data_IF_951418698881
#
_entry.id   IF_951418698881
#
_cell.length_a   1.000
_cell.length_b   1.000
_cell.length_c   1.000
_cell.angle_alpha   90.00
_cell.angle_beta   90.00
_cell.angle_gamma   90.00
#
_symmetry.space_group_name_H-M   'P 1'
#
loop_
_entity.id
_entity.type
_entity.pdbx_description
1 polymer ?
#
# COMPACT_ATOMS: atom_id res chain seq x y z
N UNK A 1 -5.81 39.66 17.00
CA UNK A 1 -7.34 38.86 17.40
C UNK A 1 -6.71 37.54 18.28
N UNK A 2 -5.25 36.99 18.44
CA UNK A 2 -5.04 36.11 19.39
C UNK A 2 -4.70 36.68 20.66
N UNK A 3 -4.54 38.27 20.83
CA UNK A 3 -4.60 38.68 21.92
C UNK A 3 -5.20 39.02 23.05
N UNK A 4 -6.68 38.46 22.53
CA UNK A 4 -8.58 38.77 22.96
C UNK A 4 -8.01 38.12 25.06
N UNK A 5 -8.55 39.09 25.64
CA UNK A 5 -8.87 38.75 27.25
C UNK A 5 -10.03 37.67 27.23
N UNK A 6 -10.45 37.48 26.18
CA UNK A 6 -11.73 36.71 25.59
C UNK A 6 -11.39 35.69 25.61
N UNK A 7 -11.44 34.77 26.41
CA UNK A 7 -10.99 32.75 25.38
C UNK A 7 -11.99 32.78 24.15
N UNK A 8 -13.30 33.08 24.23
CA UNK A 8 -14.11 32.64 23.16
C UNK A 8 -13.48 33.19 21.62
N UNK A 9 -13.01 34.90 21.88
CA UNK A 9 -13.08 35.51 20.57
C UNK A 9 -11.14 34.96 20.30
N UNK A 10 -10.64 34.10 21.33
CA UNK A 10 -9.04 33.53 21.10
C UNK A 10 -9.48 31.87 20.22
N UNK A 11 -10.32 31.53 20.85
CA UNK A 11 -11.19 30.26 19.68
C UNK A 11 -11.69 30.36 18.75
N UNK A 12 -12.66 31.30 18.79
CA UNK A 12 -13.19 31.44 17.27
C UNK A 12 -12.10 32.09 16.08
N UNK A 13 -11.43 32.60 16.76
CA UNK A 13 -9.84 33.19 16.02
C UNK A 13 -8.62 32.45 15.47
N UNK A 14 -8.58 31.25 16.40
CA UNK A 14 -8.14 29.60 16.14
C UNK A 14 -8.58 29.10 14.94
N UNK A 15 -10.40 28.46 15.33
CA UNK A 15 -10.77 27.90 14.27
C UNK A 15 -10.61 28.74 12.87
N UNK A 16 -10.73 29.35 12.17
CA UNK A 16 -10.90 30.27 11.22
C UNK A 16 -9.27 30.08 10.89
N UNK A 17 -8.30 30.53 11.72
CA UNK A 17 -6.95 30.31 11.23
C UNK A 17 -6.92 28.62 10.67
N UNK A 18 -7.03 27.93 11.58
CA UNK A 18 -6.89 26.24 11.03
C UNK A 18 -7.28 26.14 9.88
N UNK A 19 -8.85 26.79 9.62
CA UNK A 19 -9.16 26.24 8.34
C UNK A 19 -8.69 26.52 7.34
N UNK A 20 -7.79 28.01 7.19
CA UNK A 20 -7.18 28.62 6.20
C UNK A 20 -6.22 27.99 5.92
N UNK A 21 -5.00 27.98 6.94
CA UNK A 21 -4.44 26.84 7.08
C UNK A 21 -4.28 25.11 6.50
N UNK A 22 -5.40 24.66 6.76
CA UNK A 22 -6.00 23.03 6.20
C UNK A 22 -6.58 23.27 4.37
N UNK A 23 -6.72 24.06 4.34
CA UNK A 23 -7.18 24.68 3.09
C UNK A 23 -6.13 24.54 2.35
N UNK A 24 -4.70 25.28 2.82
CA UNK A 24 -3.38 25.71 2.31
C UNK A 24 -2.82 24.30 1.90
N UNK A 25 -3.18 23.45 2.43
CA UNK A 25 -2.44 21.71 2.58
C UNK A 25 -3.22 20.86 1.43
N UNK A 26 -4.08 21.79 0.53
CA UNK A 26 -5.19 20.64 -0.05
C UNK A 26 -4.11 20.68 -1.56
N UNK A 27 -3.50 19.63 -2.03
CA UNK A 27 -3.22 19.49 -3.64
C UNK A 27 -1.63 20.10 -3.29
N UNK A 28 -0.82 19.99 -2.25
CA UNK A 28 0.16 20.38 -2.04
C UNK A 28 1.11 18.81 -2.04
N UNK A 29 1.90 18.72 -3.04
CA UNK A 29 2.62 17.77 -3.44
C UNK A 29 4.31 17.31 -2.13
N UNK A 30 4.93 16.86 -1.83
CA UNK A 30 5.67 16.20 -1.22
C UNK A 30 7.44 17.57 -1.66
N UNK A 31 7.80 18.30 -0.63
CA UNK A 31 8.49 19.25 -0.60
C UNK A 31 7.92 20.44 -1.40
N UNK A 32 6.42 20.57 -1.38
CA UNK A 32 6.50 21.67 -1.15
C UNK A 32 5.90 22.70 -0.41
N UNK A 33 6.37 23.24 -0.15
CA UNK A 33 6.12 24.44 1.07
C UNK A 33 4.60 24.97 0.84
N UNK A 34 4.64 25.04 2.13
CA UNK A 34 2.57 25.98 2.56
C UNK A 34 2.53 27.43 1.86
N UNK A 35 1.53 27.50 1.01
CA UNK A 35 1.40 28.88 0.09
C UNK A 35 1.80 30.25 1.22
N UNK A 36 1.02 29.49 1.99
CA UNK A 36 0.57 30.96 2.74
C UNK A 36 1.90 31.50 3.69
N UNK A 37 2.47 30.60 4.14
CA UNK A 37 3.52 30.10 5.10
C UNK A 37 4.55 32.09 4.65
N UNK A 38 4.85 32.44 4.13
CA UNK A 38 5.38 33.59 3.69
C UNK A 38 4.47 35.04 4.04
N UNK A 39 3.54 34.93 4.10
CA UNK A 39 2.40 35.88 4.00
C UNK A 39 2.25 35.76 5.88
N UNK A 40 2.01 34.25 6.45
CA UNK A 40 1.57 34.29 7.95
C UNK A 40 2.47 34.59 8.46
N UNK A 41 3.88 34.64 7.90
CA UNK A 41 5.44 34.95 8.40
C UNK A 41 5.40 36.46 8.51
N UNK A 42 5.10 37.56 7.46
CA UNK A 42 5.41 38.55 7.34
C UNK A 42 4.20 39.53 8.12
N UNK A 43 2.73 38.69 8.43
CA UNK A 43 2.20 39.60 9.01
C UNK A 43 2.19 39.55 10.65
N UNK A 44 3.60 38.71 10.73
CA UNK A 44 3.29 38.19 12.30
C UNK A 44 2.36 37.07 13.27
N UNK A 45 1.47 36.87 11.95
CA UNK A 45 0.72 35.46 12.47
C UNK A 45 1.60 34.44 12.97
N UNK A 46 2.60 34.09 12.41
CA UNK A 46 3.41 32.93 12.31
C UNK A 46 4.03 32.99 14.10
N UNK A 47 4.80 34.01 14.87
CA UNK A 47 5.18 34.60 15.60
C UNK A 47 4.21 34.73 16.85
N UNK A 48 3.34 35.25 16.83
CA UNK A 48 1.72 35.04 17.70
C UNK A 48 1.67 33.37 17.58
N UNK A 49 1.56 32.52 17.19
CA UNK A 49 1.27 31.06 17.02
C UNK A 49 2.23 30.72 18.03
N UNK A 50 3.64 30.80 17.70
CA UNK A 50 5.14 30.31 18.52
C UNK A 50 4.67 31.46 19.60
N UNK A 51 4.49 32.25 20.07
CA UNK A 51 4.13 33.00 21.38
C UNK A 51 3.04 31.96 22.47
N UNK A 52 1.99 31.68 21.48
CA UNK A 52 0.79 30.91 22.54
C UNK A 52 1.68 29.54 22.68
N UNK A 53 2.20 28.94 21.88
CA UNK A 53 2.45 27.50 21.96
C UNK A 53 3.15 27.76 23.38
N UNK A 54 4.22 28.80 23.39
CA UNK A 54 5.40 28.97 24.52
C UNK A 54 4.74 29.41 25.81
N UNK A 55 3.94 29.99 25.52
CA UNK A 55 2.77 30.84 27.18
C UNK A 55 2.03 29.98 27.30
N UNK A 56 0.85 29.14 26.39
CA UNK A 56 -0.28 28.55 27.28
C UNK A 56 -0.14 27.74 27.84
N UNK A 57 -0.86 27.48 28.94
CA UNK A 57 -0.73 26.07 29.56
C UNK A 57 -2.21 24.83 29.56
N UNK A 58 -2.85 25.85 28.43
CA UNK A 58 -4.27 24.66 28.08
C UNK A 58 -3.43 23.63 26.85
N UNK A 59 -3.34 22.41 27.41
CA UNK A 59 -2.94 21.30 26.18
C UNK A 59 -3.33 21.40 24.88
N UNK A 60 -4.84 21.59 25.11
CA UNK A 60 -5.60 21.07 23.60
C UNK A 60 -5.12 22.61 22.73
N UNK A 61 -4.98 23.71 23.24
CA UNK A 61 -4.62 25.04 22.48
C UNK A 61 -3.19 24.40 22.01
N UNK A 62 -2.62 24.05 23.02
CA UNK A 62 -0.76 23.57 22.65
C UNK A 62 -1.43 22.75 21.87
N UNK A 63 -1.43 21.77 21.87
CA UNK A 63 -1.51 20.71 20.59
C UNK A 63 -2.41 21.64 19.47
N UNK A 64 -3.29 22.26 19.72
CA UNK A 64 -3.76 22.75 17.84
C UNK A 64 -3.15 23.53 17.80
N UNK A 65 -2.42 24.67 18.39
CA UNK A 65 -0.95 25.39 17.49
C UNK A 65 0.30 24.50 17.13
N UNK A 66 0.20 23.57 17.97
CA UNK A 66 1.85 22.41 17.36
C UNK A 66 1.29 22.00 15.84
N UNK A 67 -0.19 21.19 15.94
CA UNK A 67 -0.35 21.32 14.58
C UNK A 67 -0.25 22.54 13.14
N UNK A 68 -0.95 23.29 13.51
CA UNK A 68 -1.18 24.62 12.82
C UNK A 68 0.72 24.48 12.36
N UNK A 69 1.49 24.85 13.28
CA UNK A 69 2.94 24.70 13.06
C UNK A 69 3.72 23.69 12.24
N UNK A 70 2.97 22.72 12.20
CA UNK A 70 3.67 21.56 11.69
C UNK A 70 3.09 21.57 10.35
N UNK A 71 2.05 21.99 9.74
CA UNK A 71 1.70 22.28 8.65
C UNK A 71 2.29 23.49 7.89
N UNK A 72 2.14 24.51 8.32
CA UNK A 72 2.72 25.62 7.83
C UNK A 72 4.41 25.57 7.99
N UNK A 73 5.10 24.67 8.23
CA UNK A 73 6.55 24.91 8.39
C UNK A 73 7.02 23.12 7.33
N UNK A 74 5.70 22.90 6.89
CA UNK A 74 6.08 21.19 5.63
C UNK A 74 6.83 21.77 5.11
N UNK A 75 7.75 20.85 4.52
CA UNK A 75 9.10 20.77 3.80
C UNK A 75 9.60 22.28 4.52
N UNK A 76 9.80 22.83 5.53
CA UNK A 76 10.76 24.26 5.95
C UNK A 76 11.13 24.06 7.12
N UNK A 77 12.68 24.35 7.49
CA UNK A 77 12.84 23.61 9.12
C UNK A 77 12.17 25.13 10.67
N UNK A 78 11.75 24.08 11.00
CA UNK A 78 10.95 24.20 12.68
C UNK A 78 12.26 25.19 13.16
N UNK A 79 11.84 26.58 13.57
CA UNK A 79 12.64 27.50 14.48
C UNK A 79 13.10 26.56 15.63
N UNK A 80 14.28 26.90 15.80
CA UNK A 80 15.22 26.03 16.81
C UNK A 80 13.86 25.99 18.12
N UNK A 81 13.92 27.15 19.20
CA UNK A 81 13.16 27.20 20.17
C UNK A 81 11.73 26.09 19.67
N UNK A 82 11.09 26.33 19.58
CA UNK A 82 10.03 25.30 19.38
C UNK A 82 10.10 23.45 18.53
N UNK A 83 11.15 23.38 18.27
CA UNK A 83 11.31 22.69 17.08
C UNK A 83 11.70 20.78 18.01
N UNK A 84 12.23 21.02 19.19
CA UNK A 84 12.08 19.55 19.77
C UNK A 84 10.60 18.98 20.70
N UNK A 85 10.14 20.34 21.33
CA UNK A 85 8.78 20.04 21.80
C UNK A 85 7.55 20.00 21.04
N UNK A 86 7.66 20.34 19.75
CA UNK A 86 6.59 20.11 18.99
C UNK A 86 7.35 18.61 18.36
N UNK A 87 8.33 18.32 17.85
CA UNK A 87 8.46 16.90 17.26
C UNK A 87 8.04 16.30 18.43
N UNK A 88 8.00 16.03 19.68
CA UNK A 88 7.93 15.70 20.93
C UNK A 88 6.12 15.14 21.01
N UNK A 89 5.52 16.28 21.00
CA UNK A 89 3.85 16.21 21.11
C UNK A 89 3.47 15.62 20.09
N UNK A 90 4.41 15.26 18.93
CA UNK A 90 3.42 14.42 17.68
C UNK A 90 3.99 13.26 17.61
N UNK A 91 5.50 12.50 18.65
CA UNK A 91 5.90 11.49 19.24
C UNK A 91 5.12 10.80 20.53
N UNK A 92 4.23 11.37 20.66
CA UNK A 92 4.03 11.30 22.36
C UNK A 92 2.71 10.50 21.80
N UNK A 93 2.04 9.90 22.26
CA UNK A 93 0.28 8.72 22.20
C UNK A 93 -0.78 9.85 22.26
N UNK A 94 -1.89 9.73 21.34
CA UNK A 94 -1.42 9.22 20.23
C UNK A 94 -0.59 9.88 19.17
N UNK A 95 0.14 8.64 18.84
CA UNK A 95 0.90 9.00 17.34
C UNK A 95 0.42 10.06 16.43
N UNK A 96 1.13 10.98 15.79
CA UNK A 96 0.41 12.02 14.63
C UNK A 96 1.36 12.02 13.27
N UNK A 97 1.86 10.98 12.77
CA UNK A 97 2.41 10.08 11.77
C UNK A 97 2.09 11.69 10.42
N UNK A 98 1.13 11.98 10.22
CA UNK A 98 0.97 12.83 8.88
C UNK A 98 1.91 14.46 9.11
N UNK A 99 1.90 14.84 10.52
CA UNK A 99 2.33 16.16 10.92
C UNK A 99 4.10 15.77 10.97
N UNK A 100 4.33 14.52 11.59
CA UNK A 100 5.94 14.08 11.79
C UNK A 100 5.73 13.89 9.85
N UNK A 101 4.97 13.82 9.20
CA UNK A 101 5.62 13.31 7.72
C UNK A 101 5.55 14.96 7.01
N UNK A 102 5.27 15.67 7.36
CA UNK A 102 5.00 17.03 7.26
C UNK A 102 6.57 18.03 6.93
N UNK A 103 6.90 17.69 8.58
CA UNK A 103 7.52 18.05 9.02
C UNK A 103 9.35 17.38 8.97
N UNK A 104 8.81 15.88 8.31
CA UNK A 104 9.87 15.48 7.66
C UNK A 104 10.50 15.76 6.16
N UNK A 105 9.95 16.12 5.47
CA UNK A 105 9.88 16.63 4.11
C UNK A 105 11.24 18.14 3.93
N UNK A 106 11.79 18.31 5.40
CA UNK A 106 12.46 19.22 5.64
C UNK A 106 13.79 18.39 6.43
N UNK A 107 15.19 18.07 5.68
CA UNK A 107 15.89 17.35 6.28
C UNK A 107 16.60 18.12 7.71
N UNK A 108 16.43 18.97 8.04
CA UNK A 108 16.45 19.93 9.03
C UNK A 108 15.86 19.54 10.18
N UNK A 109 14.84 18.68 10.37
CA UNK A 109 14.17 18.43 11.75
C UNK A 109 14.18 16.93 11.40
N UNK A 110 14.71 16.05 10.46
CA UNK A 110 15.28 14.81 10.83
C UNK A 110 16.28 14.64 11.95
N UNK A 111 16.94 15.19 12.63
CA UNK A 111 17.57 14.57 13.44
C UNK A 111 16.61 14.63 14.85
N UNK A 112 16.09 15.91 15.09
CA UNK A 112 15.03 15.91 16.39
C UNK A 112 14.01 14.93 16.04
N UNK A 113 13.39 14.40 14.71
CA UNK A 113 12.01 13.23 14.58
C UNK A 113 12.93 12.08 14.79
N UNK A 114 14.61 11.44 14.54
CA UNK A 114 14.99 10.41 15.02
C UNK A 114 15.47 10.50 16.02
N UNK A 115 15.74 11.63 16.71
CA UNK A 115 16.12 11.39 18.26
C UNK A 115 15.48 10.60 19.56
N UNK A 116 16.30 9.96 20.26
CA UNK A 116 15.20 10.06 21.64
C UNK A 116 14.71 7.76 20.63
N UNK A 117 15.65 7.02 20.72
CA UNK A 117 15.25 5.63 20.04
C UNK A 117 13.77 5.78 19.19
N UNK A 118 13.58 6.58 18.76
CA UNK A 118 12.06 6.65 17.59
C UNK A 118 12.38 5.71 16.22
N UNK A 119 13.89 5.37 16.45
CA UNK A 119 13.90 4.71 14.99
C UNK A 119 13.94 3.10 15.89
N UNK A 120 13.45 2.44 16.76
CA UNK A 120 13.44 1.34 17.19
C UNK A 120 12.08 1.49 17.03
N UNK A 121 11.17 2.29 17.49
CA UNK A 121 9.60 2.80 17.80
C UNK A 121 9.16 2.24 16.43
N UNK A 122 9.64 2.93 15.79
CA UNK A 122 9.19 2.67 13.74
C UNK A 122 9.25 1.56 13.45
N UNK A 123 10.09 0.60 14.10
CA UNK A 123 10.14 -0.53 13.76
C UNK A 123 9.96 -1.84 14.10
N UNK A 124 9.12 -1.35 15.43
CA UNK A 124 8.63 -2.31 16.17
C UNK A 124 7.15 -2.04 16.67
N UNK A 125 6.63 -1.07 16.36
CA UNK A 125 4.89 -1.22 16.79
C UNK A 125 3.86 -1.31 15.32
N UNK A 126 3.49 -2.67 15.06
CA UNK A 126 2.67 -2.85 14.03
C UNK A 126 1.19 -2.21 13.67
N UNK A 127 0.79 -1.97 15.30
CA UNK A 127 -0.26 -0.75 15.02
C UNK A 127 -0.30 0.04 13.84
N UNK A 128 0.50 0.84 13.58
CA UNK A 128 1.27 1.99 12.97
C UNK A 128 1.80 1.33 11.63
N UNK A 129 2.03 0.46 11.14
CA UNK A 129 3.10 -0.44 10.49
C UNK A 129 2.99 0.38 8.98
N UNK A 130 1.58 1.12 8.64
CA UNK A 130 1.52 1.60 7.10
C UNK A 130 2.22 3.05 7.03
N UNK A 131 1.86 3.87 8.56
CA UNK A 131 2.35 5.20 8.70
C UNK A 131 3.42 5.27 9.15
N UNK A 132 4.49 4.18 10.05
CA UNK A 132 5.78 4.27 10.12
C UNK A 132 6.58 3.92 8.97
N UNK A 133 6.00 3.01 8.05
CA UNK A 133 6.31 3.02 6.85
C UNK A 133 6.96 4.32 5.66
N UNK A 134 5.47 5.24 5.77
CA UNK A 134 4.90 6.32 4.85
C UNK A 134 5.90 7.37 5.54
N UNK A 135 6.24 7.52 6.75
CA UNK A 135 7.07 8.71 7.32
C UNK A 135 8.62 8.16 6.90
N UNK A 136 9.02 6.79 7.14
CA UNK A 136 10.11 6.53 6.63
C UNK A 136 10.16 6.51 5.12
N UNK A 137 9.37 6.56 4.32
CA UNK A 137 9.70 6.97 2.72
C UNK A 137 9.85 8.23 2.98
N UNK A 138 9.16 9.17 3.71
CA UNK A 138 9.36 10.74 3.59
C UNK A 138 10.90 10.85 3.90
N UNK A 139 11.69 10.11 4.93
CA UNK A 139 12.74 10.78 5.72
C UNK A 139 13.60 10.32 4.49
N UNK A 140 13.62 9.37 3.53
CA UNK A 140 14.37 8.86 2.69
C UNK A 140 14.13 10.01 1.27
N UNK A 141 13.61 10.40 1.34
CA UNK A 141 12.97 11.32 -0.09
C UNK A 141 13.35 12.49 0.11
N UNK A 142 13.51 12.84 1.21
CA UNK A 142 14.31 13.83 1.96
C UNK A 142 15.61 14.25 2.20
N UNK A 143 16.24 13.17 2.54
CA UNK A 143 17.54 13.09 3.36
C UNK A 143 18.55 13.61 2.15
N UNK A 144 19.58 14.29 2.52
CA UNK A 144 21.19 14.24 1.70
C UNK A 144 21.29 12.65 1.83
N UNK A 145 22.35 12.66 0.47
CA UNK A 145 23.08 11.52 0.23
C UNK A 145 23.86 10.82 1.34
N UNK A 146 24.54 11.70 2.33
CA UNK A 146 25.26 11.32 3.35
C UNK A 146 24.60 10.46 4.36
N UNK A 147 23.45 10.97 4.41
CA UNK A 147 22.49 10.18 5.75
C UNK A 147 21.72 9.51 5.48
N UNK A 148 21.22 9.03 4.30
CA UNK A 148 20.12 8.28 3.74
C UNK A 148 20.89 6.36 3.81
N UNK A 149 22.06 6.00 3.75
CA UNK A 149 22.26 4.85 3.77
C UNK A 149 21.82 4.17 5.16
N UNK A 150 21.65 5.15 6.43
CA UNK A 150 21.36 4.18 7.78
C UNK A 150 19.56 4.43 7.60
N UNK A 151 19.12 5.35 7.04
CA UNK A 151 17.72 5.44 6.82
C UNK A 151 17.20 4.12 6.06
N UNK A 152 17.82 3.78 5.09
CA UNK A 152 17.59 2.89 3.71
C UNK A 152 18.04 1.76 4.47
N UNK A 153 18.71 1.11 5.63
CA UNK A 153 19.33 -0.10 6.17
C UNK A 153 17.55 -0.33 7.34
N UNK A 154 17.15 1.21 7.96
CA UNK A 154 16.03 0.89 8.94
C UNK A 154 14.77 0.73 7.78
N UNK A 155 14.46 1.05 6.90
CA UNK A 155 13.53 0.77 5.94
C UNK A 155 13.63 -0.85 5.33
N UNK A 156 14.71 -1.45 5.13
CA UNK A 156 15.01 -2.10 4.78
C UNK A 156 14.65 -3.54 6.23
N UNK A 157 15.08 -3.05 7.38
CA UNK A 157 14.70 -3.80 8.27
C UNK A 157 13.11 -3.51 8.84
N UNK A 158 12.42 -2.70 8.51
CA UNK A 158 10.94 -2.35 8.86
C UNK A 158 10.19 -3.64 7.72
N UNK A 159 10.68 -3.64 6.45
CA UNK A 159 10.18 -4.42 5.47
C UNK A 159 10.44 -5.42 5.84
N UNK A 160 11.03 -6.39 6.15
CA UNK A 160 11.51 -7.21 6.73
C UNK A 160 11.21 -8.00 7.80
N UNK A 161 10.82 -7.12 8.72
CA UNK A 161 9.85 -7.52 9.89
C UNK A 161 8.31 -7.84 9.67
N UNK A 162 7.99 -6.73 8.92
CA UNK A 162 6.53 -6.71 8.42
C UNK A 162 6.29 -7.92 7.67
N UNK A 163 6.94 -7.97 6.30
CA UNK A 163 7.12 -9.56 5.56
C UNK A 163 6.99 -10.84 6.36
N UNK A 164 7.67 -11.33 7.61
CA UNK A 164 8.28 -12.18 8.18
C UNK A 164 6.72 -12.23 9.08
N UNK A 165 6.13 -10.95 9.46
CA UNK A 165 4.89 -11.10 10.45
C UNK A 165 3.90 -11.59 9.41
N UNK A 166 3.58 -11.31 8.25
CA UNK A 166 2.59 -11.56 7.50
C UNK A 166 2.63 -12.69 6.95
N UNK A 167 3.87 -13.59 6.83
CA UNK A 167 4.11 -14.82 6.71
C UNK A 167 4.30 -15.48 8.20
N UNK A 168 4.19 -15.31 9.35
CA UNK A 168 3.74 -15.85 10.59
C UNK A 168 2.60 -15.89 10.70
N UNK A 169 1.83 -14.79 10.15
CA UNK A 169 -0.04 -14.84 10.32
C UNK A 169 -0.92 -15.90 9.41
N UNK A 170 0.24 -16.27 8.51
CA UNK A 170 -0.39 -16.79 7.31
C UNK A 170 -0.11 -18.36 7.90
N UNK A 171 0.95 -18.74 8.47
CA UNK A 171 1.39 -20.34 9.18
C UNK A 171 0.45 -20.06 9.90
N UNK A 172 0.38 -19.25 10.78
CA UNK A 172 -0.93 -19.53 12.47
C UNK A 172 -2.15 -19.87 11.91
N UNK A 173 -2.29 -19.10 10.65
CA UNK A 173 -3.70 -19.49 10.19
C UNK A 173 -3.78 -20.44 9.34
N UNK A 174 -2.78 -20.87 9.08
CA UNK A 174 -2.76 -22.19 8.45
C UNK A 174 -3.15 -23.15 9.25
N UNK A 175 -2.47 -23.43 10.53
CA UNK A 175 -2.44 -24.08 11.58
C UNK A 175 -3.78 -24.33 12.14
N UNK A 176 -4.46 -22.68 12.78
CA UNK A 176 -5.50 -22.77 13.23
C UNK A 176 -6.65 -23.94 12.03
N UNK A 177 -6.86 -23.60 10.65
CA UNK A 177 -7.34 -24.32 9.52
C UNK A 177 -7.56 -25.61 9.72
N UNK A 178 -6.47 -26.17 9.60
CA UNK A 178 -6.18 -27.50 9.87
C UNK A 178 -6.43 -28.04 11.07
N UNK A 179 -6.43 -27.66 12.07
CA UNK A 179 -6.57 -28.29 13.73
C UNK A 179 -7.98 -27.83 13.56
N UNK A 180 -9.15 -27.13 12.74
CA UNK A 180 -10.60 -27.39 13.15
C UNK A 180 -10.88 -28.14 12.08
N UNK A 181 -10.28 -28.55 11.11
CA UNK A 181 -10.55 -29.38 9.84
C UNK A 181 -9.66 -30.29 9.77
N UNK A 182 -9.29 -31.07 10.30
CA UNK A 182 -8.18 -32.50 10.40
C UNK A 182 -8.17 -33.05 8.96
N UNK A 183 -8.94 -33.39 8.76
CA UNK A 183 -9.82 -34.32 7.22
C UNK A 183 -9.70 -33.14 6.26
N UNK A 184 -9.57 -32.17 6.02
CA UNK A 184 -9.33 -30.96 4.46
C UNK A 184 -8.14 -31.89 3.79
N UNK A 185 -6.89 -31.57 4.38
CA UNK A 185 -5.73 -31.93 3.49
C UNK A 185 -5.87 -33.50 2.89
N UNK A 186 -7.16 -34.33 3.48
CA UNK A 186 -7.25 -35.72 3.13
C UNK A 186 -8.49 -35.48 1.85
N UNK A 187 -9.22 -34.95 2.58
CA UNK A 187 -10.26 -34.17 1.40
C UNK A 187 -9.98 -33.34 0.17
N UNK A 188 -8.95 -32.67 0.85
CA UNK A 188 -8.29 -31.97 -1.00
C UNK A 188 -7.37 -33.05 -1.48
N UNK A 189 -7.02 -34.10 -1.12
CA UNK A 189 -6.15 -34.67 -2.05
C UNK A 189 -6.64 -35.64 -2.65
N UNK A 190 -8.23 -36.37 -2.19
CA UNK A 190 -8.58 -37.27 -2.59
C UNK A 190 -9.23 -36.54 -3.76
N UNK A 191 -10.08 -35.27 -3.61
CA UNK A 191 -10.46 -34.20 -4.81
C UNK A 191 -8.78 -34.35 -5.74
N UNK A 192 -8.23 -33.79 -6.15
CA UNK A 192 -7.11 -33.75 -6.69
C UNK A 192 -6.82 -34.82 -7.22
N UNK A 193 -6.97 -36.50 -6.72
CA UNK A 193 -6.73 -37.86 -7.34
C UNK A 193 -7.90 -37.41 -8.00
N UNK A 194 -9.27 -37.77 -7.77
CA UNK A 194 -10.30 -37.77 -8.62
C UNK A 194 -10.19 -36.69 -9.95
N UNK A 195 -9.54 -35.70 -9.62
CA UNK A 195 -9.96 -34.74 -11.27
C UNK A 195 -8.97 -35.39 -11.93
N UNK A 196 -7.83 -35.93 -11.39
CA UNK A 196 -6.49 -36.53 -12.64
C UNK A 196 -7.03 -37.67 -12.88
N UNK A 197 -8.03 -38.24 -12.55
CA UNK A 197 -8.46 -39.77 -12.67
C UNK A 197 -9.80 -39.22 -13.85
N UNK A 198 -10.22 -38.43 -13.81
CA UNK A 198 -11.45 -37.88 -14.70
C UNK A 198 -10.74 -37.15 -15.77
N UNK A 199 -9.94 -36.21 -15.84
CA UNK A 199 -8.58 -36.23 -16.75
C UNK A 199 -8.17 -37.59 -17.67
N UNK A 200 -8.02 -38.31 -17.20
CA UNK A 200 -7.34 -39.61 -17.95
C UNK A 200 -8.38 -40.31 -18.58
N UNK A 201 -9.63 -40.51 -18.30
CA UNK A 201 -10.51 -41.29 -18.38
C UNK A 201 -11.59 -40.08 -20.08
N UNK A 202 -11.46 -39.01 -19.90
CA UNK A 202 -11.65 -38.00 -21.08
C UNK A 202 -10.56 -38.28 -21.99
N UNK A 203 -9.29 -38.18 -21.82
CA UNK A 203 -8.46 -38.51 -23.06
C UNK A 203 -7.99 -39.63 -23.73
N UNK A 204 -8.76 -40.82 -22.78
CA UNK A 204 -9.06 -42.39 -23.28
C UNK A 204 -10.47 -42.26 -24.12
N UNK A 205 -11.50 -41.48 -23.82
CA UNK A 205 -12.69 -41.37 -24.61
C UNK A 205 -12.30 -40.69 -26.10
N UNK A 206 -11.34 -39.07 -25.79
CA UNK A 206 -11.15 -38.86 -27.00
C UNK A 206 -10.25 -39.21 -27.90
N UNK A 207 -9.24 -40.35 -27.23
CA UNK A 207 -8.64 -41.40 -28.43
C UNK A 207 -9.69 -42.24 -29.08
N UNK A 208 -10.62 -42.70 -27.87
CA UNK A 208 -11.41 -43.63 -28.81
C UNK A 208 -12.31 -43.16 -29.48
N UNK A 209 -12.36 -41.57 -29.89
CA UNK A 209 -13.65 -41.24 -30.50
C UNK A 209 -13.02 -40.74 -31.49
N UNK A 210 -11.72 -40.07 -31.98
CA UNK A 210 -11.08 -40.44 -32.83
C UNK A 210 -10.43 -41.54 -33.75
N UNK A 211 -10.51 -42.25 -33.02
CA UNK A 211 -10.34 -44.01 -33.73
C UNK A 211 -11.43 -44.25 -34.15
N UNK A 212 -12.29 -44.07 -33.74
CA UNK A 212 -13.77 -44.26 -34.47
C UNK A 212 -13.68 -43.54 -35.40
N UNK A 213 -13.84 -42.23 -35.16
CA UNK A 213 -13.84 -41.36 -36.55
C UNK A 213 -12.70 -42.11 -37.95
N UNK A 214 -11.67 -41.58 -37.87
CA UNK A 214 -11.15 -42.49 -38.24
C UNK A 214 -10.91 -43.64 -39.42
N UNK A 215 -11.86 -44.93 -38.22
CA UNK A 215 -12.28 -46.16 -39.20
C UNK A 215 -13.48 -46.01 -39.75
N UNK A 216 -14.46 -45.20 -39.55
CA UNK A 216 -15.80 -44.64 -40.63
C UNK A 216 -15.08 -44.34 -41.66
N UNK A 217 -14.19 -43.25 -41.47
CA UNK A 217 -13.53 -42.48 -42.60
C UNK A 217 -12.96 -43.15 -43.85
N UNK A 218 -12.23 -44.14 -43.45
CA UNK A 218 -11.59 -45.32 -43.89
C UNK A 218 -12.51 -46.21 -44.52
N UNK A 219 -13.93 -46.36 -44.37
CA UNK A 219 -14.47 -47.46 -44.23
C UNK A 219 -15.34 -46.60 -45.72
N UNK A 220 -16.34 -45.60 -45.16
CA UNK A 220 -16.54 -44.80 -46.66
C UNK A 220 -15.59 -44.43 -48.01
N UNK A 221 -14.49 -44.01 -47.69
CA UNK A 221 -13.44 -44.37 -48.75
C UNK A 221 -13.38 -45.43 -49.76
N UNK A 222 -13.02 -46.89 -48.85
CA UNK A 222 -13.09 -47.78 -49.67
C UNK A 222 -14.46 -48.10 -49.95
N UNK A 223 -15.84 -48.44 -50.03
CA UNK A 223 -16.77 -48.41 -50.52
C UNK A 223 -17.02 -46.99 -51.27
N UNK A 224 -16.71 -46.00 -51.32
CA UNK A 224 -16.83 -44.88 -52.55
C UNK A 224 -15.93 -45.63 -53.87
N UNK A 225 -14.73 -46.30 -53.64
CA UNK A 225 -13.56 -46.71 -54.47
C UNK A 225 -14.33 -47.60 -55.12
N UNK A 226 -14.83 -48.56 -54.11
CA UNK A 226 -15.64 -50.09 -54.95
C UNK A 226 -16.87 -49.66 -55.66
N UNK A 227 -17.67 -48.08 -55.64
CA UNK A 227 -18.52 -47.68 -56.49
C UNK A 227 -17.83 -47.16 -57.13
N UNK A 228 -16.63 -46.81 -57.24
CA UNK A 228 -16.07 -46.64 -58.62
C UNK A 228 -15.52 -47.02 -59.92
N UNK A 229 -15.06 -48.17 -59.09
CA UNK A 229 -14.64 -49.69 -60.09
C UNK A 229 -15.69 -50.14 -60.34
N UNK A 230 -16.48 -50.16 -59.83
CA UNK A 230 -17.93 -50.85 -60.61
C UNK A 230 -18.75 -50.17 -61.91
N UNK A 231 -18.43 -48.54 -61.39
CA UNK A 231 -19.19 -47.79 -62.68
C UNK A 231 -18.08 -48.27 -63.68
N UNK A 232 -16.93 -47.88 -63.24
CA UNK A 232 -15.64 -47.79 -64.55
C UNK A 232 -16.24 -49.39 -65.71
N UNK A 233 -16.43 -50.40 -64.68
CA UNK A 233 -16.29 -51.65 -64.98
C UNK A 233 -17.66 -51.71 -66.17
N UNK A 234 -18.81 -51.72 -65.60
CA UNK A 234 -20.19 -51.06 -66.11
C UNK A 234 -20.25 -50.06 -67.67
N UNK A 235 -18.78 -49.22 -68.19
CA UNK A 235 -18.69 -48.46 -68.76
C UNK A 235 -17.87 -49.37 -69.79
N UNK A 236 -17.00 -50.23 -69.33
CA UNK A 236 -16.40 -50.82 -70.49
C UNK A 236 -16.85 -51.97 -71.15
N UNK A 237 -18.33 -52.52 -70.52
CA UNK A 237 -19.33 -53.87 -70.53
C UNK A 237 -20.08 -52.99 -71.77
N UNK A 238 -20.54 -51.58 -71.81
CA UNK A 238 -21.06 -51.23 -73.11
C UNK A 238 -20.22 -50.72 -74.41
N UNK A 239 -19.05 -50.79 -74.11
CA UNK A 239 -18.23 -50.38 -75.08
C UNK A 239 -17.87 -51.56 -75.86
N UNK A 240 -17.95 -52.70 -75.61
CA UNK A 240 -18.26 -54.19 -76.17
C UNK A 240 -19.09 -54.55 -76.73
N UNK A 241 -20.37 -54.19 -76.75
CA UNK A 241 -21.39 -54.62 -77.47
C UNK A 241 -22.00 -53.61 -78.95
N UNK A 242 -21.03 -52.47 -79.62
CA UNK A 242 -21.26 -52.30 -80.99
C UNK A 242 -20.18 -52.65 -81.83
#
# INVERSE_FOLDING_TARGET
>A
MLKSESNNIIWDSNCITSQIIKVGLINLKVGQQHPFRQQLQSDGTVVELISVFNTCDDQYIHNDVAHYLSILFKAFKLPLEINKEIIKIFKDFPINFDELGFLAESPDNHVAILENNYVDFLLGNDKNAEQSINLIRILIECESEKDRSQIILIFKKRVRFISREKLIFQIVNKIIDDIKNPDKEEKEKLGREEMKKQLERDKEKEASDSSEMAYEYYKETQEEQLKQEKEIELERRKDVNI
#
